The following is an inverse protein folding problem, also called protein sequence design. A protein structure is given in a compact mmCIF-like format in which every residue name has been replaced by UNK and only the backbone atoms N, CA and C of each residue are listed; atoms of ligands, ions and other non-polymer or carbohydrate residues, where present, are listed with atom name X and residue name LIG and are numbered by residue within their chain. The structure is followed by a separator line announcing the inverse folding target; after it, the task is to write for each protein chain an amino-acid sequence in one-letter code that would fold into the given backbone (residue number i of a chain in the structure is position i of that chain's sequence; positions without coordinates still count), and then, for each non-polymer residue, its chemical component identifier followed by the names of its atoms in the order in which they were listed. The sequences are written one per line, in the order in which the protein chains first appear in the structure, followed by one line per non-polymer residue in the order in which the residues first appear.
data_IF_323477727323
#
_entry.id   IF_323477727323
#
_cell.length_a   1.000
_cell.length_b   1.000
_cell.length_c   1.000
_cell.angle_alpha   90.00
_cell.angle_beta   90.00
_cell.angle_gamma   90.00
#
_symmetry.space_group_name_H-M   'P 1'
#
loop_
_entity.id
_entity.type
_entity.pdbx_description
1 polymer ?
#
# COMPACT_ATOMS: atom_id res chain seq x y z
N UNK A 1 -9.14 24.03 -17.97
CA UNK A 1 -9.72 23.60 -17.70
C UNK A 1 -11.37 24.71 -17.68
N UNK A 2 -12.60 24.59 -17.75
CA UNK A 2 -13.73 25.53 -17.58
C UNK A 2 -14.00 25.22 -16.26
N UNK A 3 -14.63 26.07 -15.18
CA UNK A 3 -14.88 25.80 -14.17
C UNK A 3 -16.31 24.71 -13.30
N UNK A 4 -17.12 24.42 -14.40
CA UNK A 4 -18.07 23.23 -14.47
C UNK A 4 -17.21 22.25 -14.88
N UNK A 5 -16.46 21.87 -15.43
CA UNK A 5 -14.95 20.38 -15.04
C UNK A 5 -14.36 20.67 -13.28
N UNK A 6 -13.64 21.46 -13.50
CA UNK A 6 -13.51 22.34 -12.00
C UNK A 6 -14.13 21.54 -10.71
N UNK A 7 -15.43 22.20 -10.65
CA UNK A 7 -16.47 21.66 -9.72
C UNK A 7 -16.73 20.46 -9.42
N UNK A 8 -16.75 19.44 -10.81
CA UNK A 8 -17.17 17.36 -10.96
C UNK A 8 -16.09 17.47 -10.25
N UNK A 9 -15.37 17.31 -11.28
CA UNK A 9 -13.53 16.73 -10.58
C UNK A 9 -12.64 17.32 -9.48
N UNK A 10 -12.63 18.14 -9.45
CA UNK A 10 -12.06 18.60 -7.63
C UNK A 10 -12.53 19.35 -6.28
N UNK A 11 -13.86 19.05 -6.43
CA UNK A 11 -15.02 19.57 -5.57
C UNK A 11 -14.97 21.24 -5.24
N UNK A 12 -14.84 22.11 -6.34
CA UNK A 12 -14.11 23.72 -5.52
C UNK A 12 -15.13 24.33 -5.44
N UNK A 13 -15.28 24.90 -3.96
CA UNK A 13 -16.63 25.83 -3.44
C UNK A 13 -16.35 27.07 -4.68
N UNK A 14 -15.44 27.70 -5.01
CA UNK A 14 -15.43 28.68 -5.53
C UNK A 14 -14.33 29.05 -6.35
N UNK A 15 -14.28 29.31 -7.53
CA UNK A 15 -13.34 29.41 -9.28
C UNK A 15 -12.07 30.01 -8.65
N UNK A 16 -11.97 30.70 -7.87
CA UNK A 16 -10.14 31.22 -7.05
C UNK A 16 -10.11 30.25 -6.10
N UNK A 17 -9.90 29.31 -5.73
CA UNK A 17 -9.54 28.30 -5.05
C UNK A 17 -9.05 27.11 -5.44
N UNK A 18 -8.29 27.10 -6.89
CA UNK A 18 -7.54 26.14 -7.35
C UNK A 18 -6.55 26.74 -7.98
N UNK A 19 -5.38 26.26 -7.03
CA UNK A 19 -4.32 26.69 -7.21
C UNK A 19 -3.67 25.42 -7.51
N UNK A 20 -2.67 25.16 -8.67
CA UNK A 20 -2.70 23.77 -9.00
C UNK A 20 -0.96 23.76 -8.70
N UNK A 21 -0.11 24.69 -8.01
CA UNK A 21 1.10 24.58 -7.44
C UNK A 21 0.60 24.52 -6.10
N UNK A 22 -0.20 24.35 -5.11
CA UNK A 22 -0.70 24.50 -3.97
C UNK A 22 -1.41 23.10 -3.84
N UNK A 23 -1.52 22.40 -5.20
CA UNK A 23 -2.28 20.85 -5.29
C UNK A 23 -0.95 20.33 -5.71
N UNK A 24 -0.03 20.53 -6.36
CA UNK A 24 1.25 19.53 -6.53
C UNK A 24 1.98 19.68 -5.58
N UNK A 25 2.17 20.50 -4.93
CA UNK A 25 2.84 20.94 -3.90
C UNK A 25 1.65 19.86 -2.12
N UNK A 26 0.60 19.42 -2.19
CA UNK A 26 0.08 18.79 -1.70
C UNK A 26 -0.25 19.95 -0.45
N UNK A 27 -0.78 21.11 -0.30
CA UNK A 27 -0.80 21.93 0.90
C UNK A 27 -2.14 21.31 1.52
N UNK A 28 -2.37 21.06 2.83
CA UNK A 28 -3.66 20.57 3.21
C UNK A 28 -4.90 21.49 3.27
N UNK A 29 -5.55 22.63 2.31
CA UNK A 29 -6.42 23.04 1.95
C UNK A 29 -6.78 22.61 0.21
N UNK A 30 -5.72 22.73 -0.26
CA UNK A 30 -5.44 22.44 -1.40
C UNK A 30 -5.17 20.98 -1.91
N UNK A 31 -5.52 20.42 -0.91
CA UNK A 31 -5.52 18.52 -1.41
C UNK A 31 -6.52 17.87 -2.07
N UNK A 32 -6.42 18.13 -3.13
CA UNK A 32 -7.61 17.96 -4.08
C UNK A 32 -7.99 16.33 -3.79
N UNK A 33 -8.88 15.79 -4.04
CA UNK A 33 -8.90 14.82 -3.52
C UNK A 33 -8.70 13.21 -4.51
N UNK A 34 -7.92 13.30 -5.51
CA UNK A 34 -7.80 12.88 -6.39
C UNK A 34 -6.33 11.98 -5.69
N UNK A 35 -5.70 12.87 -4.88
CA UNK A 35 -4.36 12.59 -4.37
C UNK A 35 -4.44 12.22 -3.16
N UNK A 36 -5.39 12.04 -1.93
CA UNK A 36 -5.99 12.81 -1.00
C UNK A 36 -4.77 11.76 0.39
N UNK A 37 -4.03 10.13 -0.16
CA UNK A 37 -3.81 9.63 0.90
C UNK A 37 -1.92 9.98 0.78
N UNK A 38 -1.78 9.90 -0.37
CA UNK A 38 -0.15 10.40 -1.32
C UNK A 38 0.80 11.54 -0.64
N UNK A 39 0.08 12.66 -0.11
CA UNK A 39 1.15 13.29 0.88
C UNK A 39 1.07 12.70 2.51
N UNK A 40 0.45 11.87 2.79
CA UNK A 40 0.49 11.05 3.59
C UNK A 40 1.41 10.13 3.67
N UNK A 41 1.32 9.31 2.61
CA UNK A 41 2.43 8.31 2.11
C UNK A 41 3.55 8.62 2.34
N UNK A 42 4.28 9.77 1.51
CA UNK A 42 5.22 10.29 1.04
C UNK A 42 5.87 10.91 2.51
N UNK A 43 5.16 11.72 3.18
CA UNK A 43 5.55 11.72 4.22
C UNK A 43 5.76 10.40 5.88
N UNK A 44 5.22 9.68 5.46
CA UNK A 44 5.13 8.30 6.75
C UNK A 44 6.81 7.73 6.02
N UNK A 45 7.52 7.85 4.20
CA UNK A 45 8.25 7.64 4.05
C UNK A 45 9.92 8.03 4.62
N UNK A 46 9.20 9.79 5.02
CA UNK A 46 10.43 9.82 5.65
C UNK A 46 10.39 9.38 6.87
N UNK A 47 9.49 9.30 7.36
CA UNK A 47 9.66 8.40 9.02
C UNK A 47 10.05 7.31 8.98
N UNK A 48 9.87 6.16 7.73
CA UNK A 48 10.22 5.39 7.59
C UNK A 48 11.52 4.53 7.88
N UNK A 49 12.67 5.39 7.39
CA UNK A 49 14.05 4.75 7.37
C UNK A 49 14.83 4.83 9.12
N UNK A 50 13.61 5.92 9.64
CA UNK A 50 14.41 6.10 11.62
C UNK A 50 13.69 5.02 12.30
N UNK A 51 12.35 4.72 11.38
CA UNK A 51 11.57 3.84 12.23
C UNK A 51 12.32 2.51 11.88
N UNK A 52 12.44 1.88 11.25
CA UNK A 52 13.50 0.47 10.47
C UNK A 52 15.07 0.66 11.57
N UNK A 53 15.55 2.24 11.48
CA UNK A 53 16.92 1.93 12.13
C UNK A 53 16.62 1.94 13.62
N UNK A 54 15.95 2.72 14.29
CA UNK A 54 14.90 2.56 15.70
C UNK A 54 15.13 0.53 16.11
N UNK A 55 14.09 -0.13 15.15
CA UNK A 55 13.71 -1.51 15.21
C UNK A 55 15.34 -2.12 15.02
N UNK A 56 16.31 -1.88 14.38
CA UNK A 56 17.27 -2.57 14.55
C UNK A 56 18.36 -2.44 15.77
N UNK A 57 18.17 -1.06 16.04
CA UNK A 57 19.25 -0.59 17.04
C UNK A 57 18.80 -1.81 18.58
N UNK A 58 17.29 -1.94 18.65
CA UNK A 58 16.60 -2.48 19.66
C UNK A 58 16.91 -3.84 19.84
N UNK A 59 17.49 -4.51 18.66
CA UNK A 59 18.05 -5.55 19.12
C UNK A 59 17.17 -6.59 19.40
N UNK A 60 16.91 -7.55 20.21
CA UNK A 60 16.50 -8.74 20.67
C UNK A 60 15.47 -7.97 21.79
N UNK A 61 15.29 -6.80 21.85
CA UNK A 61 14.41 -6.71 22.66
C UNK A 61 12.79 -5.26 22.46
N UNK A 62 13.07 -5.73 21.00
CA UNK A 62 12.09 -5.12 19.97
C UNK A 62 10.62 -5.68 20.32
N UNK A 63 10.77 -6.77 20.83
CA UNK A 63 9.43 -6.43 21.55
C UNK A 63 8.72 -5.36 22.27
N UNK A 64 9.79 -5.31 23.67
CA UNK A 64 9.26 -4.45 24.63
C UNK A 64 9.15 -3.09 23.65
N UNK A 65 9.46 -2.67 22.70
CA UNK A 65 8.41 -1.50 22.16
C UNK A 65 7.17 -1.62 21.40
N UNK A 66 7.34 -3.24 21.02
CA UNK A 66 6.06 -3.14 19.73
C UNK A 66 4.97 -3.60 20.71
N UNK A 67 4.90 -4.12 21.78
CA UNK A 67 3.65 -4.58 22.83
C UNK A 67 3.05 -2.72 23.17
N UNK A 68 4.15 -1.68 23.97
CA UNK A 68 3.01 -0.80 24.14
C UNK A 68 2.39 0.27 22.43
N UNK A 69 3.30 -0.23 21.60
CA UNK A 69 3.23 0.47 20.31
C UNK A 69 1.46 0.31 19.44
N UNK A 70 1.38 -1.51 20.04
CA UNK A 70 0.58 -2.39 19.48
C UNK A 70 -0.99 -1.49 20.08
N UNK A 71 -0.87 -1.80 21.33
CA UNK A 71 -1.73 -1.45 22.36
C UNK A 71 -2.23 0.50 22.10
N UNK A 72 -1.42 1.43 21.74
CA UNK A 72 -1.31 2.74 21.23
C UNK A 72 -2.39 2.42 20.47
N UNK A 73 -1.94 1.93 19.37
CA UNK A 73 -2.52 1.47 17.82
C UNK A 73 -4.03 1.51 18.08
N UNK A 74 -4.41 0.34 19.29
CA UNK A 74 -5.88 -0.35 19.34
C UNK A 74 -6.63 0.87 19.85
N UNK A 75 -5.92 1.67 21.06
CA UNK A 75 -6.12 2.50 21.62
C UNK A 75 -6.66 3.72 20.68
N UNK A 76 -6.06 4.15 19.77
CA UNK A 76 -6.21 5.10 18.39
C UNK A 76 -7.30 4.38 18.01
N UNK A 77 -7.79 3.28 17.03
CA UNK A 77 -8.35 3.28 16.40
C UNK A 77 -10.03 2.34 17.54
N UNK A 78 -9.89 2.82 18.53
CA UNK A 78 -11.06 2.70 19.60
C UNK A 78 -11.42 4.33 19.44
N UNK A 79 -10.77 4.70 20.28
CA UNK A 79 -11.76 6.01 20.54
C UNK A 79 -11.10 7.66 19.77
N UNK A 80 -10.27 7.15 18.66
CA UNK A 80 -10.68 8.56 17.59
C UNK A 80 -11.24 8.01 16.70
N UNK A 81 -11.86 9.16 15.93
CA UNK A 81 -12.58 9.12 15.09
C UNK A 81 -12.32 9.59 13.75
N UNK A 82 -12.14 9.13 12.65
CA UNK A 82 -11.91 9.46 11.43
C UNK A 82 -13.26 9.62 10.36
N UNK A 83 -13.56 10.60 10.32
CA UNK A 83 -14.79 11.28 9.86
C UNK A 83 -14.24 11.99 8.34
N UNK A 84 -13.03 12.88 8.20
CA UNK A 84 -12.66 13.49 7.00
C UNK A 84 -11.87 13.20 6.32
N UNK A 85 -11.82 11.69 6.17
CA UNK A 85 -10.75 11.02 5.71
C UNK A 85 -9.19 11.77 4.47
N UNK A 86 -10.05 12.90 4.10
CA UNK A 86 -9.43 13.74 2.87
C UNK A 86 -8.55 15.01 3.29
N UNK A 87 -9.24 15.44 4.75
CA UNK A 87 -8.34 16.83 5.46
C UNK A 87 -7.51 16.52 6.19
N UNK A 88 -7.74 15.05 6.68
CA UNK A 88 -7.22 14.72 8.28
C UNK A 88 -5.56 14.77 8.00
N UNK A 89 -4.96 15.35 9.02
CA UNK A 89 -3.39 15.60 9.04
C UNK A 89 -2.98 14.11 9.14
N UNK A 90 -1.36 14.04 8.97
CA UNK A 90 -1.02 12.74 8.91
C UNK A 90 -0.79 11.92 10.70
N UNK A 91 -1.29 12.85 11.92
CA UNK A 91 -1.02 12.05 13.28
C UNK A 91 -2.10 11.69 13.20
N UNK A 92 -3.12 11.45 12.48
CA UNK A 92 -4.60 11.00 12.71
C UNK A 92 -4.37 9.79 11.90
N UNK A 93 -3.64 9.18 11.09
CA UNK A 93 -3.49 7.83 9.73
C UNK A 93 -1.86 7.69 10.40
N UNK A 94 -1.50 8.29 10.80
CA UNK A 94 -0.18 7.59 11.99
C UNK A 94 -0.44 6.20 12.18
N UNK A 95 -1.28 5.48 13.36
CA UNK A 95 -1.03 4.56 13.47
C UNK A 95 -1.32 3.29 12.84
N UNK A 96 -2.24 3.53 11.50
CA UNK A 96 -2.25 2.73 10.70
C UNK A 96 -1.06 2.30 9.99
N UNK A 97 -0.48 3.55 9.30
CA UNK A 97 1.08 3.21 8.83
C UNK A 97 1.88 2.59 10.04
N UNK A 98 2.14 2.70 10.77
CA UNK A 98 2.65 2.17 11.89
C UNK A 98 2.48 0.80 12.03
N UNK A 99 1.20 0.40 12.27
CA UNK A 99 1.19 -0.63 12.55
C UNK A 99 0.55 -1.81 11.09
N UNK A 100 1.22 -1.43 10.14
CA UNK A 100 1.92 -2.02 8.73
C UNK A 100 3.04 -2.30 8.74
N UNK A 101 4.18 -1.29 9.58
CA UNK A 101 5.80 -1.41 9.59
C UNK A 101 5.99 -2.31 10.53
N UNK A 102 5.30 -2.54 11.80
CA UNK A 102 5.16 -3.26 12.69
C UNK A 102 5.13 -4.92 12.36
N UNK A 103 3.92 -4.78 11.56
CA UNK A 103 3.68 -5.95 10.73
C UNK A 103 4.51 -6.64 9.78
N UNK A 104 5.21 -5.82 9.44
CA UNK A 104 6.64 -6.28 8.59
C UNK A 104 7.79 -6.32 9.59
N UNK A 105 7.81 -5.92 10.23
CA UNK A 105 9.22 -6.16 11.33
C UNK A 105 9.14 -7.59 11.92
N UNK A 106 7.52 -8.02 12.60
CA UNK A 106 7.37 -8.59 13.09
C UNK A 106 7.33 -9.87 12.18
N UNK A 107 6.89 -9.84 11.16
CA UNK A 107 7.35 -11.31 10.23
C UNK A 107 8.52 -11.67 9.87
N UNK A 108 9.66 -10.56 9.60
CA UNK A 108 10.90 -10.50 9.31
C UNK A 108 11.66 -11.47 10.49
N UNK A 109 11.28 -11.00 11.91
CA UNK A 109 11.87 -10.95 12.96
C UNK A 109 11.36 -12.72 13.19
N UNK A 110 9.82 -13.27 13.13
CA UNK A 110 9.35 -14.02 13.54
C UNK A 110 10.21 -15.67 12.62
N UNK A 111 10.15 -14.94 10.91
CA UNK A 111 11.24 -15.62 10.24
C UNK A 111 12.58 -15.91 10.09
N UNK A 112 13.16 -15.14 10.75
CA UNK A 112 14.94 -15.01 11.04
C UNK A 112 14.73 -15.95 12.45
N UNK A 113 13.88 -16.18 13.58
CA UNK A 113 13.62 -17.04 15.07
C UNK A 113 13.67 -18.71 14.18
N UNK A 114 12.63 -18.39 13.34
CA UNK A 114 12.35 -19.97 12.80
C UNK A 114 12.99 -20.66 11.94
N UNK A 115 13.86 -19.46 10.63
CA UNK A 115 15.37 -20.54 10.66
C UNK A 115 16.47 -20.24 11.21
N UNK A 116 16.59 -19.71 12.60
CA UNK A 116 17.94 -19.78 12.98
C UNK A 116 17.74 -21.09 14.35
N UNK A 117 16.44 -20.99 14.77
CA UNK A 117 16.16 -22.15 16.08
C UNK A 117 15.67 -23.89 15.34
N UNK A 118 15.56 -23.48 14.00
CA UNK A 118 14.76 -24.88 13.31
C UNK A 118 13.63 -25.40 13.99
N UNK A 119 12.56 -24.19 14.20
CA UNK A 119 11.79 -24.61 14.65
C UNK A 119 10.28 -24.92 13.86
N UNK A 120 9.95 -26.69 14.47
CA UNK A 120 8.87 -26.77 13.99
C UNK A 120 7.04 -26.51 14.20
N UNK A 121 6.14 -26.34 13.64
CA UNK A 121 5.06 -25.50 13.81
C UNK A 121 4.27 -27.45 14.75
N UNK A 122 4.34 -27.46 15.51
CA UNK A 122 3.70 -28.61 16.34
C UNK A 122 2.07 -28.71 16.28
N UNK A 123 1.46 -29.65 16.21
CA UNK A 123 -0.40 -29.15 16.14
C UNK A 123 -1.02 -28.26 16.80
N UNK A 124 -0.36 -28.42 18.82
CA UNK A 124 -1.12 -27.26 19.14
C UNK A 124 -1.28 -25.86 18.70
N UNK A 125 0.61 -25.24 18.33
CA UNK A 125 0.96 -24.08 17.66
C UNK A 125 0.04 -23.94 16.31
N UNK A 126 0.00 -25.03 15.87
CA UNK A 126 -1.10 -24.23 14.41
C UNK A 126 -2.63 -23.85 15.23
N UNK A 127 -3.06 -25.04 15.65
CA UNK A 127 -4.08 -24.94 16.64
C UNK A 127 -4.61 -23.38 17.41
N UNK A 128 -3.86 -23.28 17.70
CA UNK A 128 -3.92 -21.88 18.32
C UNK A 128 -3.96 -20.83 17.48
N UNK A 129 -3.08 -20.86 16.88
CA UNK A 129 -2.71 -19.96 15.23
C UNK A 129 -3.93 -19.99 14.60
N UNK A 130 -4.44 -20.97 14.18
CA UNK A 130 -5.76 -20.93 13.48
C UNK A 130 -7.17 -20.43 14.29
N UNK A 131 -7.15 -20.54 15.74
CA UNK A 131 -7.73 -19.86 16.40
C UNK A 131 -8.14 -18.29 16.56
N UNK A 132 -6.40 -17.98 16.35
CA UNK A 132 -6.56 -16.49 16.16
C UNK A 132 -6.75 -15.79 15.10
N UNK A 133 -6.36 -16.54 14.25
CA UNK A 133 -6.58 -16.41 12.58
C UNK A 133 -8.54 -16.19 12.57
N UNK A 134 -8.65 -17.22 13.40
CA UNK A 134 -10.54 -17.15 12.85
C UNK A 134 -11.07 -15.78 13.58
N UNK A 135 -10.39 -16.00 14.87
CA UNK A 135 -10.73 -14.59 15.83
C UNK A 135 -10.54 -13.03 14.83
N UNK A 136 -9.75 -12.85 14.33
CA UNK A 136 -9.07 -12.16 13.52
C UNK A 136 -9.96 -11.67 12.25
N UNK A 137 -10.26 -12.83 11.32
CA UNK A 137 -11.56 -12.58 10.37
C UNK A 137 -12.66 -12.35 11.03
N UNK A 138 -13.18 -12.95 12.43
CA UNK A 138 -14.38 -12.70 12.52
C UNK A 138 -14.56 -11.05 12.67
N UNK A 139 -13.73 -10.64 13.35
CA UNK A 139 -13.67 -9.21 13.81
C UNK A 139 -13.52 -8.10 13.11
N UNK A 140 -12.83 -8.49 11.75
CA UNK A 140 -12.41 -8.08 10.50
C UNK A 140 -13.95 -8.17 9.78
N UNK A 141 -14.36 -8.83 9.00
CA UNK A 141 -15.69 -8.95 8.72
C UNK A 141 -16.86 -8.59 9.46
N UNK A 142 -16.71 -8.38 10.58
CA UNK A 142 -17.85 -7.56 11.45
C UNK A 142 -17.30 -6.06 11.29
N UNK A 143 -16.18 -5.39 11.00
CA UNK A 143 -16.69 -4.11 10.71
C UNK A 143 -16.87 -3.98 9.52
N UNK A 144 -16.28 -4.68 8.51
CA UNK A 144 -16.22 -4.32 6.87
C UNK A 144 -17.94 -4.01 6.45
N UNK A 145 -18.28 -5.33 7.18
CA UNK A 145 -19.98 -5.77 6.99
C UNK A 145 -21.27 -4.80 8.30
N UNK A 146 -21.03 -4.14 8.70
CA UNK A 146 -21.33 -3.49 9.76
C UNK A 146 -21.66 -4.16 11.03
N UNK A 147 -21.71 -5.54 11.50
CA UNK A 147 -21.98 -6.38 12.00
C UNK A 147 -22.79 -7.35 11.79
N UNK A 148 -23.20 -7.21 9.80
CA UNK A 148 -23.67 -7.98 9.58
C UNK A 148 -23.86 -9.90 9.62
N UNK A 149 -22.47 -10.47 9.76
CA UNK A 149 -22.27 -11.62 10.35
C UNK A 149 -22.53 -11.97 11.62
N UNK A 150 -22.65 -11.01 12.97
CA UNK A 150 -23.43 -11.01 14.23
C UNK A 150 -24.67 -11.09 13.99
N UNK A 151 -25.05 -10.78 13.15
CA UNK A 151 -26.74 -10.36 12.79
C UNK A 151 -27.44 -11.50 12.46
N UNK A 152 -26.53 -12.75 11.46
CA UNK A 152 -26.93 -13.80 11.44
C UNK A 152 -26.40 -14.64 12.21
N UNK A 153 -25.96 -14.57 13.36
CA UNK A 153 -25.24 -15.41 14.54
C UNK A 153 -26.76 -14.96 15.30
N UNK A 154 -27.58 -14.27 15.17
CA UNK A 154 -28.81 -13.89 15.91
C UNK A 154 -28.40 -12.75 17.05
N UNK A 155 -27.18 -12.66 17.13
CA UNK A 155 -26.58 -11.69 17.92
C UNK A 155 -26.57 -9.90 17.35
N UNK A 156 -27.21 -9.05 16.95
CA UNK A 156 -27.05 -7.96 16.77
C UNK A 156 -26.43 -6.95 17.66
N UNK A 157 -25.57 -6.61 16.76
CA UNK A 157 -24.28 -5.21 17.53
C UNK A 157 -25.36 -3.90 17.16
N UNK A 158 -24.96 -3.40 18.57
CA UNK A 158 -25.77 -2.14 18.49
C UNK A 158 -25.59 -1.28 17.44
N UNK A 159 -26.77 -0.43 16.98
CA UNK A 159 -26.77 0.71 15.43
C UNK A 159 -25.47 1.34 15.92
N UNK A 160 -24.85 1.21 14.78
CA UNK A 160 -23.54 1.92 14.67
C UNK A 160 -24.31 3.74 14.57
N UNK A 161 -23.75 4.67 15.44
CA UNK A 161 -24.29 5.99 15.54
C UNK A 161 -23.24 6.50 14.53
N UNK A 162 -21.98 6.39 14.41
CA UNK A 162 -20.98 6.83 13.58
C UNK A 162 -20.14 5.62 12.71
N UNK A 163 -19.90 5.51 12.07
CA UNK A 163 -19.00 5.42 11.06
C UNK A 163 -17.05 4.87 11.60
N UNK A 164 -17.17 4.16 12.54
CA UNK A 164 -16.07 4.10 12.82
C UNK A 164 -15.32 2.55 12.36
N UNK A 165 -13.98 2.51 11.79
CA UNK A 165 -13.00 1.72 11.43
C UNK A 165 -12.00 1.03 12.11
N UNK A 166 -12.80 0.72 13.35
CA UNK A 166 -12.02 0.20 14.54
C UNK A 166 -10.66 -0.77 14.38
N UNK A 167 -9.48 -0.37 14.36
CA UNK A 167 -8.16 -1.28 14.08
C UNK A 167 -8.02 -2.11 12.85
N UNK A 168 -8.96 -2.01 11.88
CA UNK A 168 -9.01 -2.27 10.65
C UNK A 168 -7.55 -2.61 10.01
N UNK A 169 -6.34 -1.95 10.07
CA UNK A 169 -5.01 -1.70 9.50
C UNK A 169 -4.61 -3.27 10.54
N UNK A 170 -4.62 -3.19 12.19
CA UNK A 170 -4.29 -4.30 12.84
C UNK A 170 -4.53 -5.43 12.85
N UNK A 171 -5.88 -5.83 12.87
CA UNK A 171 -6.64 -6.96 12.25
C UNK A 171 -6.11 -7.74 10.90
N UNK A 172 -5.74 -6.90 9.96
CA UNK A 172 -5.25 -6.85 8.37
C UNK A 172 -4.06 -7.40 8.71
N UNK A 173 -3.21 -6.43 9.09
CA UNK A 173 -1.49 -6.79 8.70
C UNK A 173 -1.08 -8.13 9.37
N UNK A 174 -1.74 -8.21 10.82
CA UNK A 174 -1.26 -9.56 11.85
C UNK A 174 -2.23 -10.69 10.91
N UNK A 175 -3.20 -10.71 10.12
CA UNK A 175 -3.69 -11.79 9.31
C UNK A 175 -2.81 -12.21 8.27
N UNK A 176 -2.12 -11.30 7.61
CA UNK A 176 -1.01 -11.12 6.75
C UNK A 176 0.15 -12.04 6.97
N UNK A 177 0.48 -11.40 8.30
CA UNK A 177 1.60 -12.05 8.96
C UNK A 177 1.60 -13.42 9.78
N UNK A 178 0.26 -13.72 9.76
CA UNK A 178 -0.12 -15.14 10.46
C UNK A 178 0.09 -15.89 9.13
N UNK A 179 -0.09 -15.39 8.02
CA UNK A 179 -0.45 -15.94 6.93
C UNK A 179 0.79 -16.38 5.82
N UNK A 180 1.92 -15.54 6.08
CA UNK A 180 3.19 -15.41 5.92
C UNK A 180 3.69 -16.05 6.51
N UNK A 181 3.65 -16.53 7.97
CA UNK A 181 4.55 -17.47 8.91
C UNK A 181 3.62 -19.23 8.41
N UNK A 182 2.65 -19.05 8.26
CA UNK A 182 2.05 -20.74 8.13
C UNK A 182 0.79 -20.84 7.69
N UNK A 183 0.71 -20.85 6.61
CA UNK A 183 -0.27 -21.05 5.41
C UNK A 183 -1.68 -21.20 5.68
N UNK A 184 -2.43 -20.91 5.19
CA UNK A 184 -4.36 -21.49 5.19
C UNK A 184 -4.21 -21.17 3.94
N UNK A 185 -5.80 -22.32 4.12
CA UNK A 185 -6.52 -21.85 3.10
C UNK A 185 -7.10 -20.23 2.52
N UNK A 186 -6.83 -19.79 3.90
CA UNK A 186 -6.90 -17.70 3.32
C UNK A 186 -5.84 -17.45 3.03
N UNK A 187 -4.45 -18.27 3.08
CA UNK A 187 -3.54 -17.92 1.69
C UNK A 187 -4.06 -18.22 0.82
N UNK A 188 -4.61 -19.27 0.51
CA UNK A 188 -5.19 -19.51 -0.99
C UNK A 188 -6.12 -18.43 -1.60
N UNK A 189 -6.98 -18.19 -0.96
CA UNK A 189 -8.03 -17.13 -1.07
C UNK A 189 -6.63 -15.67 -1.62
N UNK A 190 -5.70 -15.70 -0.43
CA UNK A 190 -5.14 -14.43 -1.02
C UNK A 190 -4.44 -14.02 -2.68
N UNK A 191 -3.68 -15.89 -2.72
CA UNK A 191 -3.07 -16.35 -4.17
C UNK A 191 -4.66 -16.05 -5.19
N UNK A 192 -5.59 -15.93 -4.75
CA UNK A 192 -6.84 -16.40 -6.03
C UNK A 192 -6.62 -15.18 -7.25
N UNK A 193 -6.92 -15.30 -8.30
CA UNK A 193 -6.75 -15.42 -9.45
C UNK A 193 -7.94 -13.52 -9.70
N UNK A 194 -8.42 -13.28 -8.67
CA UNK A 194 -9.47 -12.08 -8.26
C UNK A 194 -8.44 -11.00 -7.73
N UNK A 195 -8.14 -11.69 -7.27
CA UNK A 195 -6.97 -10.60 -5.88
C UNK A 195 -5.77 -10.41 -6.55
N UNK A 196 -5.18 -11.28 -7.23
CA UNK A 196 -4.01 -10.76 -7.80
C UNK A 196 -4.11 -10.15 -9.01
N UNK A 197 -5.42 -10.08 -9.88
CA UNK A 197 -5.90 -9.36 -10.51
C UNK A 197 -6.21 -8.03 -10.10
N UNK A 198 -7.15 -8.04 -9.09
CA UNK A 198 -6.80 -6.50 -7.93
C UNK A 198 -5.70 -5.84 -7.90
N UNK A 199 -4.29 -6.93 -7.70
CA UNK A 199 -3.55 -6.17 -7.36
C UNK A 199 -2.75 -5.58 -8.98
N UNK A 200 -2.91 -6.27 -9.85
CA UNK A 200 -2.42 -5.55 -11.00
C UNK A 200 -3.55 -3.60 -12.03
N UNK A 201 -4.41 -4.06 -11.01
CA UNK A 201 -5.39 -2.95 -11.76
C UNK A 201 -5.00 -2.09 -9.90
N UNK A 202 -4.20 -2.08 -9.02
CA UNK A 202 -4.18 -1.73 -7.58
C UNK A 202 -4.21 0.37 -8.37
N UNK A 203 -3.08 0.40 -9.12
CA UNK A 203 -2.38 1.96 -9.20
C UNK A 203 -3.70 2.61 -9.84
N UNK A 204 -4.24 1.33 -11.04
CA UNK A 204 -5.14 2.73 -11.23
C UNK A 204 -6.43 2.78 -10.52
N UNK A 205 -6.98 1.73 -9.88
CA UNK A 205 -7.83 1.96 -8.80
C UNK A 205 -7.78 3.23 -7.51
N UNK A 206 -6.48 3.04 -7.17
CA UNK A 206 -6.05 3.55 -6.43
C UNK A 206 -6.40 5.47 -6.69
N UNK A 207 -6.23 5.77 -8.19
CA UNK A 207 -5.92 6.86 -8.77
C UNK A 207 -7.24 7.18 -9.50
N UNK A 208 -7.80 6.59 -9.56
CA UNK A 208 -9.54 6.85 -10.02
C UNK A 208 -10.61 6.40 -9.38
N UNK A 209 -10.66 6.33 -8.36
CA UNK A 209 -11.86 5.15 -7.06
C UNK A 209 -12.66 6.55 -6.92
N UNK A 210 -11.88 7.71 -6.73
CA UNK A 210 -12.52 9.27 -6.45
C UNK A 210 -13.24 9.56 -7.51
N UNK A 211 -12.72 9.17 -8.58
CA UNK A 211 -13.85 9.77 -10.12
C UNK A 211 -15.57 9.39 -10.07
N UNK A 212 -15.19 7.63 -9.43
CA UNK A 212 -16.91 6.82 -9.35
C UNK A 212 -17.06 7.31 -8.02
N UNK A 213 -16.50 7.20 -6.19
CA UNK A 213 -17.31 7.94 -5.31
C UNK A 213 -17.48 9.24 -5.08
N UNK A 214 -17.17 10.21 -5.77
CA UNK A 214 -17.43 11.63 -6.29
C UNK A 214 -18.52 11.75 -6.89
N UNK A 215 -19.21 10.67 -7.84
CA UNK A 215 -20.49 10.88 -8.80
C UNK A 215 -21.61 11.35 -7.98
N UNK A 216 -22.60 12.32 -8.53
CA UNK A 216 -23.54 12.31 -7.32
C UNK A 216 -24.67 11.52 -7.43
N UNK A 217 -24.98 10.54 -8.34
CA UNK A 217 -25.88 9.38 -8.16
C UNK A 217 -25.23 8.36 -7.27
N UNK A 218 -23.88 8.15 -7.14
CA UNK A 218 -23.32 7.44 -5.73
C UNK A 218 -23.15 8.05 -4.73
N UNK A 219 -22.81 9.13 -4.62
CA UNK A 219 -22.30 9.97 -3.16
C UNK A 219 -23.82 9.98 -2.72
N UNK A 220 -24.78 10.33 -3.12
CA UNK A 220 -26.16 10.24 -2.37
C UNK A 220 -27.19 9.15 -2.38
N UNK A 221 -26.35 8.28 -2.67
CA UNK A 221 -26.72 6.66 -2.56
C UNK A 221 -26.86 6.37 -1.18
N UNK A 222 -27.80 6.32 -0.17
CA UNK A 222 -28.07 6.28 1.14
C UNK A 222 -27.80 4.47 2.13
N UNK A 223 -28.20 3.83 1.08
CA UNK A 223 -28.09 2.12 1.18
C UNK A 223 -26.51 2.03 1.10
N UNK A 224 -26.05 1.70 2.20
CA UNK A 224 -24.53 1.03 2.68
C UNK A 224 -24.49 -0.15 1.33
N UNK A 225 -25.02 -0.87 1.19
CA UNK A 225 -24.69 -2.04 0.44
C UNK A 225 -25.07 -1.44 -0.98
N UNK A 226 -25.82 -1.23 -1.59
CA UNK A 226 -25.91 -0.57 -2.69
C UNK A 226 -24.99 0.40 -3.41
N UNK A 227 -24.41 1.59 -2.60
CA UNK A 227 -23.56 1.87 -2.42
C UNK A 227 -21.99 1.56 -2.51
N UNK A 228 -21.69 0.31 -1.88
CA UNK A 228 -20.48 -0.57 -1.82
C UNK A 228 -20.09 -1.26 -2.82
N UNK A 229 -21.47 -2.18 -3.23
CA UNK A 229 -21.35 -2.93 -4.45
C UNK A 229 -21.25 -1.68 -5.47
N UNK A 230 -22.46 -0.40 -5.72
CA UNK A 230 -21.51 0.30 -6.92
C UNK A 230 -20.51 0.98 -6.98
N UNK A 231 -19.61 1.18 -6.03
CA UNK A 231 -18.22 1.74 -5.82
C UNK A 231 -17.49 0.59 -6.42
N UNK A 232 -17.36 -0.26 -5.51
CA UNK A 232 -16.43 -1.41 -5.92
C UNK A 232 -16.75 -2.00 -7.34
N UNK A 233 -18.07 -2.16 -8.05
CA UNK A 233 -18.30 -3.20 -9.56
C UNK A 233 -17.78 -1.63 -10.53
N UNK A 234 -17.74 -0.79 -10.41
CA UNK A 234 -17.49 0.63 -11.04
C UNK A 234 -16.03 1.40 -10.93
N UNK A 235 -15.40 0.92 -9.87
CA UNK A 235 -14.29 1.34 -10.09
C UNK A 235 -13.42 0.45 -10.75
N UNK A 236 -14.03 -0.81 -10.29
CA UNK A 236 -12.99 -2.22 -11.03
C UNK A 236 -13.12 -2.00 -12.42
N UNK A 237 -14.55 -1.61 -13.04
CA UNK A 237 -14.47 -1.56 -14.26
C UNK A 237 -13.74 -0.47 -15.08
N UNK A 238 -13.81 0.96 -14.19
CA UNK A 238 -13.07 1.95 -14.90
C UNK A 238 -11.14 1.21 -14.52
N UNK A 239 -11.03 1.27 -13.75
CA UNK A 239 -9.62 0.72 -13.27
C UNK A 239 -8.80 -0.28 -14.23
N UNK A 240 -10.18 -1.41 -14.80
CA UNK A 240 -9.37 -2.59 -15.68
C UNK A 240 -9.45 -1.58 -17.05
N UNK A 241 -10.45 -0.98 -17.35
CA UNK A 241 -10.39 0.16 -18.76
C UNK A 241 -9.19 0.58 -18.53
N UNK A 242 -9.05 1.19 -17.80
CA UNK A 242 -7.60 2.37 -17.62
C UNK A 242 -6.25 1.44 -18.03
N UNK A 243 -6.07 0.53 -16.93
CA UNK A 243 -4.86 -0.42 -17.22
C UNK A 243 -4.60 -1.09 -18.43
N UNK A 244 -5.92 -1.76 -19.15
CA UNK A 244 -5.38 -1.96 -20.60
C UNK A 244 -5.07 -0.71 -21.32
N UNK A 245 -5.99 0.32 -21.58
CA UNK A 245 -5.76 1.43 -22.70
C UNK A 245 -4.48 2.13 -22.07
N UNK A 246 -3.81 2.42 -20.79
CA UNK A 246 -2.89 3.46 -20.53
C UNK A 246 -1.71 2.79 -19.77
N UNK A 247 -2.39 1.69 -18.78
CA UNK A 247 -1.17 1.40 -17.40
C UNK A 247 -0.21 0.25 -18.25
N UNK A 248 -0.79 -0.78 -18.93
CA UNK A 248 -0.23 -1.62 -19.67
C UNK A 248 0.71 -1.28 -21.07
N UNK A 249 -0.20 -0.46 -21.28
CA UNK A 249 0.93 -0.22 -22.93
C UNK A 249 1.35 1.05 -22.75
N UNK A 250 2.30 1.50 -21.42
CA UNK A 250 3.11 2.66 -21.09
C UNK A 250 3.84 1.79 -19.99
N UNK A 251 3.66 0.50 -19.80
CA UNK A 251 4.59 -0.36 -18.73
C UNK A 251 5.59 -1.01 -20.22
N UNK A 252 5.08 -2.01 -21.32
CA UNK A 252 5.71 -2.46 -22.31
C UNK A 252 6.49 -1.32 -23.14
N UNK A 253 6.34 -0.03 -23.09
CA UNK A 253 7.16 0.89 -23.80
C UNK A 253 8.16 1.53 -22.72
N UNK A 254 7.93 1.49 -21.57
CA UNK A 254 8.84 1.82 -20.70
C UNK A 254 9.88 0.63 -20.51
N UNK A 255 9.55 -0.50 -20.56
CA UNK A 255 10.14 -1.95 -21.02
C UNK A 255 11.02 -1.84 -22.26
N UNK A 256 10.31 -1.53 -22.82
CA UNK A 256 11.20 -1.28 -24.39
C UNK A 256 12.24 -0.49 -24.85
N UNK A 257 12.00 0.97 -23.89
CA UNK A 257 13.11 1.89 -23.38
C UNK A 257 14.22 1.39 -22.30
N UNK A 258 13.98 0.85 -21.56
CA UNK A 258 15.15 0.57 -20.28
C UNK A 258 15.64 -0.49 -21.29
N UNK A 259 15.50 -1.55 -22.18
CA UNK A 259 16.24 -2.64 -22.77
C UNK A 259 16.96 -2.08 -23.86
N UNK A 260 16.43 -0.92 -24.54
CA UNK A 260 17.50 -0.34 -25.52
C UNK A 260 18.37 0.29 -24.81
N UNK A 261 18.35 1.43 -23.96
CA UNK A 261 19.02 2.00 -22.74
C UNK A 261 20.07 1.11 -22.70
N UNK A 262 20.11 0.25 -21.72
CA UNK A 262 21.20 -0.96 -21.97
C UNK A 262 22.05 -1.53 -22.91
N UNK A 263 21.02 -2.06 -23.75
CA UNK A 263 21.78 -2.49 -25.34
C UNK A 263 22.70 -1.06 -25.34
N UNK A 264 22.31 -0.06 -25.71
CA UNK A 264 23.19 1.28 -25.69
C UNK A 264 24.28 1.22 -24.88
N UNK A 265 24.16 1.21 -23.27
CA UNK A 265 24.87 1.40 -22.45
C UNK A 265 25.93 0.28 -22.42
N UNK A 266 25.59 -0.79 -22.82
CA UNK A 266 26.58 -2.19 -23.11
C UNK A 266 27.50 -1.46 -23.99
N UNK A 267 26.89 -1.36 -25.48
CA UNK A 267 27.98 -0.92 -26.58
C UNK A 267 28.88 0.08 -26.35
N UNK A 268 28.04 0.86 -25.98
CA UNK A 268 29.08 2.25 -25.61
C UNK A 268 30.39 1.75 -24.81
N UNK A 269 29.93 1.01 -23.54
CA UNK A 269 31.30 0.26 -22.68
C UNK A 269 31.99 -0.48 -23.50
N UNK A 270 31.41 -1.58 -24.42
CA UNK A 270 32.19 -2.13 -25.11
C UNK A 270 33.32 -1.43 -25.83
N UNK A 271 32.49 -0.55 -26.76
CA UNK A 271 33.50 0.27 -27.51
C UNK A 271 34.65 1.07 -26.83
N UNK A 272 34.06 1.63 -25.49
CA UNK A 272 35.03 2.47 -24.52
C UNK A 272 36.08 0.94 -23.94
N UNK A 273 36.08 -0.26 -23.80
CA UNK A 273 37.00 -1.02 -23.43
C UNK A 273 38.12 -1.29 -24.92
N UNK A 274 37.42 -1.29 -26.16
CA UNK A 274 38.31 -1.74 -26.94
C UNK A 274 39.27 -0.40 -27.34
N UNK A 275 38.59 0.52 -27.18
CA UNK A 275 39.30 1.82 -27.13
C UNK A 275 40.57 2.14 -26.12
N UNK A 276 40.22 1.78 -25.09
CA UNK A 276 41.69 1.44 -24.36
C UNK A 276 42.91 0.30 -24.87
N UNK A 277 42.15 -0.94 -25.31
CA UNK A 277 42.85 -2.10 -25.13
C UNK A 277 43.78 -1.87 -26.37
N UNK A 278 43.55 -0.91 -27.96
CA UNK A 278 43.96 -0.32 -29.00
C UNK A 278 44.93 0.64 -28.63
N UNK A 279 44.62 1.60 -27.36
CA UNK A 279 45.60 2.34 -26.90
C UNK A 279 46.57 1.77 -26.65
N UNK A 280 47.04 1.13 -25.53
CA UNK A 280 47.58 0.34 -25.13
C UNK A 280 48.96 -0.75 -25.76
N UNK A 281 47.82 -1.61 -26.94
CA UNK A 281 48.43 -1.91 -27.45
C UNK A 281 49.65 -1.09 -28.82
N UNK A 282 48.80 0.42 -28.79
CA UNK A 282 49.67 1.30 -29.48
C UNK A 282 50.85 1.44 -28.65
N UNK A 283 51.25 2.20 -27.86
CA UNK A 283 52.07 2.68 -26.79
C UNK A 283 52.70 1.43 -26.78
N UNK A 284 52.69 -0.16 -26.59
CA UNK A 284 53.72 -1.29 -26.52
C UNK A 284 54.11 -1.22 -28.12
N UNK A 285 53.41 -1.02 -29.08
CA UNK A 285 54.38 -1.12 -30.46
C UNK A 285 55.26 0.08 -30.57
N UNK A 286 55.10 1.45 -29.81
CA UNK A 286 55.76 2.57 -30.13
C UNK A 286 56.92 2.51 -28.92
N UNK A 287 56.95 1.83 -28.31
CA UNK A 287 58.31 1.39 -27.27
C UNK A 287 59.15 0.40 -28.11
N UNK A 288 58.57 -0.37 -28.54
CA UNK A 288 59.28 -1.45 -29.35
C UNK A 288 59.60 -1.33 -30.42
N UNK A 289 59.66 -0.23 -31.20
CA UNK A 289 60.23 0.54 -32.20
C UNK A 289 61.16 1.69 -32.31
N UNK A 290 61.22 1.87 -31.31
CA UNK A 290 62.54 2.62 -30.78
C UNK A 290 64.26 1.62 -30.18
N UNK A 291 63.87 0.69 -29.91
CA UNK A 291 65.35 -0.25 -29.70
C UNK A 291 65.92 -0.74 -31.06
N UNK A 292 65.74 -0.48 -32.39
CA UNK A 292 66.80 -0.64 -33.21
C UNK A 292 67.32 0.40 -33.79
#
# INVERSE_FOLDING_TARGET
MPFEYKKRYYLVSQPSNFNLFQMLTFHPEHRHYLMWTLPLEISYYFILPAFVLAVLKLGRFWWMSFVPLYIWVIHEGLYTTRDNFYRQPLIKHLPTFVAGSMAACTFVKLEALIKATGFKFRMLHVVALRIVEAILIAAYLSVVFRGLFFNWLGMPLAPATKYIMPFTSVKLSLLIVIEMVQRSTVSKIFEWIVLRYMGKISIAVYLLHVLVIFTPSIKQETKYYDKTFAVFGLVTLLATASYYLVEYPSQLFAQGLARELDRRASSAYDKYQSDIDESDDSETAKTSTKEL
#
